data_IF_599180600880
#
_entry.id   IF_599180600880
#
_cell.length_a   1.000
_cell.length_b   1.000
_cell.length_c   1.000
_cell.angle_alpha   90.00
_cell.angle_beta   90.00
_cell.angle_gamma   90.00
#
_symmetry.space_group_name_H-M   'P 1'
#
loop_
_entity.id
_entity.type
_entity.pdbx_description
1 polymer ?
#
# COMPACT_ATOMS: atom_id res chain seq x y z
N UNK A 1 -15.56 72.87 66.42
CA UNK A 1 -16.84 72.23 66.41
C UNK A 1 -17.90 72.31 66.23
N UNK A 2 -18.62 71.45 65.25
CA UNK A 2 -19.97 71.35 65.04
C UNK A 2 -19.94 70.26 64.29
N UNK A 3 -20.39 69.59 65.00
CA UNK A 3 -21.27 67.99 64.81
C UNK A 3 -22.15 68.54 63.81
N UNK A 4 -22.29 67.97 62.50
CA UNK A 4 -23.34 67.37 61.37
C UNK A 4 -23.88 65.39 61.07
N UNK A 5 -24.83 65.11 61.41
CA UNK A 5 -25.01 63.81 61.60
C UNK A 5 -25.82 63.85 59.84
N UNK A 6 -25.20 62.33 59.83
CA UNK A 6 -25.58 62.19 57.98
C UNK A 6 -27.22 61.56 58.31
N UNK A 7 -27.77 61.80 57.70
CA UNK A 7 -29.00 61.55 56.81
C UNK A 7 -29.54 59.63 56.45
N UNK A 8 -30.36 59.39 57.07
CA UNK A 8 -30.64 57.86 56.84
C UNK A 8 -31.70 57.70 55.36
N UNK A 9 -30.80 56.97 54.20
CA UNK A 9 -31.45 56.67 53.55
C UNK A 9 -31.15 56.57 51.91
N UNK A 10 -30.12 55.63 51.80
CA UNK A 10 -29.64 55.07 50.72
C UNK A 10 -29.95 53.52 50.05
N UNK A 11 -31.32 53.28 49.88
CA UNK A 11 -31.64 51.56 49.41
C UNK A 11 -30.78 51.42 47.96
N UNK A 12 -29.65 49.97 48.71
CA UNK A 12 -29.09 49.54 47.39
C UNK A 12 -29.91 49.27 46.79
N UNK A 13 -29.81 49.01 44.91
CA UNK A 13 -30.59 48.63 44.05
C UNK A 13 -30.68 46.93 44.47
N UNK A 14 -31.34 46.18 45.04
CA UNK A 14 -31.59 44.44 44.91
C UNK A 14 -31.07 43.84 43.32
N UNK A 15 -30.24 42.84 43.43
CA UNK A 15 -29.93 42.68 41.82
C UNK A 15 -31.23 41.80 41.78
N UNK A 16 -31.33 42.09 40.37
CA UNK A 16 -32.43 41.49 39.54
C UNK A 16 -32.33 40.26 39.26
N UNK A 17 -32.51 38.91 39.85
CA UNK A 17 -32.27 37.79 39.09
C UNK A 17 -32.65 37.49 37.28
N UNK A 18 -31.78 37.06 36.64
CA UNK A 18 -32.34 37.04 35.32
C UNK A 18 -33.61 36.06 35.42
N UNK A 19 -34.72 36.87 34.12
CA UNK A 19 -35.57 36.10 34.36
C UNK A 19 -35.67 34.43 33.33
N UNK A 20 -36.62 33.57 33.77
CA UNK A 20 -36.45 32.14 33.32
C UNK A 20 -36.71 32.27 31.94
N UNK A 21 -36.59 33.03 31.51
CA UNK A 21 -37.02 32.91 29.54
C UNK A 21 -35.74 33.28 28.58
N UNK A 22 -34.74 33.53 28.97
CA UNK A 22 -33.08 33.29 28.38
C UNK A 22 -32.54 32.05 28.71
N UNK A 23 -32.97 31.42 29.55
CA UNK A 23 -32.12 29.42 29.73
C UNK A 23 -33.11 28.63 29.26
N UNK A 24 -34.50 28.46 28.68
CA UNK A 24 -35.12 28.05 27.98
C UNK A 24 -34.67 27.96 26.12
N UNK A 25 -34.53 29.59 25.51
CA UNK A 25 -33.98 29.52 24.67
C UNK A 25 -32.51 29.10 24.17
N UNK A 26 -31.77 28.59 24.71
CA UNK A 26 -30.51 28.52 24.91
C UNK A 26 -30.54 26.86 24.89
N UNK A 27 -31.14 26.54 25.87
CA UNK A 27 -31.38 25.14 25.50
C UNK A 27 -31.65 24.27 24.58
N UNK A 28 -33.31 24.92 24.09
CA UNK A 28 -33.34 24.66 22.85
C UNK A 28 -32.42 25.03 21.32
N UNK A 29 -31.71 25.51 21.41
CA UNK A 29 -30.52 26.36 20.13
C UNK A 29 -29.11 24.86 20.53
N UNK A 30 -29.03 24.55 21.83
CA UNK A 30 -28.28 23.12 21.85
C UNK A 30 -28.77 21.74 21.67
N UNK A 31 -30.01 21.69 21.69
CA UNK A 31 -30.56 20.40 21.62
C UNK A 31 -31.02 20.14 20.01
N UNK A 32 -31.11 21.45 19.67
CA UNK A 32 -31.02 21.48 17.82
C UNK A 32 -29.83 21.06 17.35
N UNK A 33 -28.73 21.70 17.91
CA UNK A 33 -27.24 21.56 17.85
C UNK A 33 -26.92 20.00 17.77
N UNK A 34 -27.10 19.45 18.60
CA UNK A 34 -26.90 18.24 18.64
C UNK A 34 -27.50 17.09 18.26
N UNK A 35 -28.89 17.47 17.73
CA UNK A 35 -29.26 16.74 16.70
C UNK A 35 -28.96 16.69 15.70
N UNK A 36 -28.30 17.88 14.83
CA UNK A 36 -27.92 18.25 13.85
C UNK A 36 -26.30 17.65 13.82
N UNK A 37 -25.77 17.68 15.07
CA UNK A 37 -24.18 16.91 15.25
C UNK A 37 -24.55 15.21 14.92
N UNK A 38 -25.71 15.30 15.39
CA UNK A 38 -26.01 13.34 15.36
C UNK A 38 -26.32 12.92 14.06
N UNK A 39 -26.78 13.66 13.28
CA UNK A 39 -27.61 13.58 12.25
C UNK A 39 -26.22 13.33 10.90
N UNK A 40 -25.19 14.78 11.50
CA UNK A 40 -23.64 14.89 11.17
C UNK A 40 -23.27 12.98 10.85
N UNK A 41 -23.04 12.55 12.58
CA UNK A 41 -22.66 11.34 12.06
C UNK A 41 -23.06 10.38 11.46
N UNK A 42 -24.57 9.72 11.58
CA UNK A 42 -24.76 9.33 10.77
C UNK A 42 -24.95 9.41 9.24
N UNK A 43 -24.66 10.91 8.60
CA UNK A 43 -24.50 10.79 7.28
C UNK A 43 -22.84 10.06 7.43
N UNK A 44 -21.46 10.49 8.37
CA UNK A 44 -20.34 10.34 8.03
C UNK A 44 -20.15 8.57 8.26
N UNK A 45 -21.31 8.21 9.13
CA UNK A 45 -21.44 6.33 9.32
C UNK A 45 -21.63 5.80 8.14
N UNK A 46 -22.37 6.50 7.20
CA UNK A 46 -23.34 5.80 6.30
C UNK A 46 -22.53 6.14 4.94
N UNK A 47 -21.55 7.00 4.48
CA UNK A 47 -20.55 7.22 3.75
C UNK A 47 -19.38 6.47 4.16
N UNK A 48 -19.28 6.01 5.10
CA UNK A 48 -17.83 5.62 5.54
C UNK A 48 -18.42 4.13 4.90
N UNK A 49 -19.45 3.58 5.91
CA UNK A 49 -20.05 2.04 5.60
C UNK A 49 -20.85 2.29 3.99
N UNK A 50 -21.23 2.96 3.50
CA UNK A 50 -21.25 2.90 1.92
C UNK A 50 -20.04 2.73 0.91
N UNK A 51 -18.96 3.33 1.35
CA UNK A 51 -17.64 2.93 0.92
C UNK A 51 -17.09 1.50 1.45
N UNK A 52 -17.07 0.97 2.09
CA UNK A 52 -17.21 0.17 2.75
C UNK A 52 -17.49 -1.47 2.05
N UNK A 53 -18.94 -1.19 1.98
CA UNK A 53 -19.82 -1.93 1.43
C UNK A 53 -19.68 -1.74 -0.57
N UNK A 54 -18.96 -0.81 -0.86
CA UNK A 54 -18.70 -0.66 -1.90
C UNK A 54 -17.66 -1.41 -2.49
N UNK A 55 -16.92 -1.56 -1.45
CA UNK A 55 -15.52 -2.35 -1.73
C UNK A 55 -15.53 -3.13 -1.87
N UNK A 56 -16.91 -3.96 -0.23
CA UNK A 56 -16.90 -5.75 -0.58
C UNK A 56 -17.84 -5.84 -1.47
N UNK A 57 -19.14 -4.83 -2.58
CA UNK A 57 -19.77 -5.91 -3.05
C UNK A 57 -18.39 -5.61 -4.96
N UNK A 58 -17.34 -4.54 -5.16
CA UNK A 58 -16.23 -5.20 -6.28
C UNK A 58 -15.50 -5.86 -5.56
N UNK A 59 -15.40 -6.93 -4.60
CA UNK A 59 -14.45 -7.72 -4.49
C UNK A 59 -15.11 -9.09 -4.88
N UNK A 60 -14.37 -9.67 -5.39
CA UNK A 60 -15.15 -10.75 -6.11
C UNK A 60 -15.58 -11.70 -4.89
N UNK A 61 -17.09 -12.57 -4.62
CA UNK A 61 -17.24 -13.08 -3.02
C UNK A 61 -16.76 -14.06 -2.85
N UNK A 62 -15.32 -14.43 -3.27
CA UNK A 62 -14.71 -15.56 -3.59
C UNK A 62 -13.00 -15.34 -3.18
N UNK A 63 -13.03 -14.69 -1.98
CA UNK A 63 -11.88 -14.37 -1.37
C UNK A 63 -12.62 -15.38 0.08
N UNK A 64 -12.85 -16.31 0.11
CA UNK A 64 -13.07 -17.18 1.34
C UNK A 64 -11.80 -17.10 1.97
N UNK A 65 -11.86 -17.32 3.21
CA UNK A 65 -11.20 -17.49 4.37
C UNK A 65 -10.40 -18.97 4.21
N UNK A 66 -11.08 -19.96 3.55
CA UNK A 66 -10.74 -21.47 3.32
C UNK A 66 -9.70 -22.12 2.02
N UNK A 67 -9.76 -21.28 1.00
CA UNK A 67 -8.69 -21.06 -0.10
C UNK A 67 -7.18 -20.96 0.06
N UNK A 68 -6.50 -20.66 1.09
CA UNK A 68 -5.36 -20.82 1.65
C UNK A 68 -4.41 -21.93 1.13
N UNK A 69 -4.35 -22.23 -0.54
CA UNK A 69 -3.18 -23.31 -1.10
C UNK A 69 -2.25 -23.11 -0.85
N UNK A 70 -1.75 -23.58 -0.01
CA UNK A 70 -0.04 -23.49 0.92
C UNK A 70 0.90 -23.64 -1.10
N UNK A 71 1.55 -22.78 -1.09
CA UNK A 71 2.74 -22.98 -2.40
C UNK A 71 2.87 -24.23 -2.53
N UNK A 72 2.40 -25.02 -3.05
CA UNK A 72 3.58 -26.48 -3.29
C UNK A 72 4.36 -25.84 -4.76
N UNK A 73 5.67 -26.17 -4.58
CA UNK A 73 6.46 -25.94 -4.92
C UNK A 73 7.04 -27.20 -6.05
N UNK A 74 5.88 -27.50 -6.13
CA UNK A 74 5.62 -28.69 -7.16
C UNK A 74 5.80 -28.55 -8.58
N UNK A 75 6.25 -27.78 -9.67
CA UNK A 75 6.53 -27.93 -11.14
C UNK A 75 4.93 -27.13 -11.59
N UNK A 76 5.31 -25.83 -10.91
CA UNK A 76 3.81 -25.32 -12.47
C UNK A 76 4.79 -24.86 -13.54
N UNK A 77 3.78 -25.27 -14.63
CA UNK A 77 4.39 -25.08 -15.90
C UNK A 77 5.32 -23.74 -16.09
N UNK A 78 6.45 -23.46 -15.75
CA UNK A 78 7.02 -22.16 -16.02
C UNK A 78 6.79 -22.05 -17.47
N UNK A 79 6.64 -22.80 -18.30
CA UNK A 79 6.18 -22.42 -19.58
C UNK A 79 4.38 -22.27 -20.13
N UNK A 80 3.54 -22.00 -18.79
CA UNK A 80 2.45 -21.82 -19.11
C UNK A 80 2.11 -20.37 -20.02
N UNK A 81 1.35 -20.63 -21.00
CA UNK A 81 1.09 -19.59 -21.54
C UNK A 81 0.40 -18.42 -20.67
N UNK A 82 0.73 -16.99 -20.88
CA UNK A 82 0.18 -15.82 -20.34
C UNK A 82 -1.05 -15.55 -21.83
N UNK A 83 -1.96 -15.00 -20.60
CA UNK A 83 -2.66 -14.32 -21.23
C UNK A 83 -3.60 -13.16 -20.60
N UNK A 84 -3.03 -12.70 -20.05
CA UNK A 84 -3.12 -11.32 -19.14
C UNK A 84 -3.01 -10.37 -20.32
N UNK A 85 -4.30 -9.46 -20.58
CA UNK A 85 -4.74 -8.55 -21.81
C UNK A 85 -3.44 -8.18 -21.43
N UNK A 86 -2.43 -7.82 -22.76
CA UNK A 86 -1.08 -7.27 -23.23
C UNK A 86 -1.41 -5.92 -23.93
N UNK A 87 -0.53 -4.97 -23.40
CA UNK A 87 -0.22 -3.76 -24.29
C UNK A 87 1.50 -3.58 -24.89
N UNK A 88 1.09 -2.45 -25.91
CA UNK A 88 3.10 -2.63 -26.08
C UNK A 88 3.37 -1.67 -25.11
N UNK A 89 4.72 -1.64 -25.01
CA UNK A 89 5.82 -0.80 -23.63
C UNK A 89 5.99 0.28 -24.69
N UNK A 90 5.78 1.74 -23.54
CA UNK A 90 5.97 3.20 -24.23
C UNK A 90 7.32 3.08 -24.67
N UNK A 91 7.81 3.71 -26.06
CA UNK A 91 8.47 3.98 -26.95
C UNK A 91 9.94 4.33 -25.89
N UNK A 92 10.03 4.63 -24.68
CA UNK A 92 10.93 5.62 -24.08
C UNK A 92 10.94 4.49 -22.67
N UNK A 93 10.08 3.68 -22.62
CA UNK A 93 10.17 2.87 -21.30
C UNK A 93 11.39 1.91 -21.35
N UNK A 94 11.77 2.32 -20.22
CA UNK A 94 13.14 1.74 -19.48
C UNK A 94 13.96 1.75 -18.36
N UNK A 95 14.19 0.83 -17.64
CA UNK A 95 15.05 1.27 -16.45
C UNK A 95 15.97 1.61 -16.43
N UNK A 96 16.34 2.68 -15.82
CA UNK A 96 17.40 3.74 -15.46
C UNK A 96 18.13 3.66 -13.96
N UNK A 97 19.94 2.73 -14.02
CA UNK A 97 20.20 3.24 -13.01
C UNK A 97 20.32 4.10 -12.14
N UNK A 98 20.37 4.09 -11.11
CA UNK A 98 20.30 5.37 -9.74
C UNK A 98 21.47 5.70 -10.08
N UNK A 99 22.10 7.22 -10.21
CA UNK A 99 23.67 7.79 -9.49
C UNK A 99 23.95 7.15 -7.78
N UNK A 100 25.10 6.57 -8.00
CA UNK A 100 26.01 6.64 -6.77
C UNK A 100 25.47 7.55 -5.83
N UNK A 101 25.37 7.26 -4.04
CA UNK A 101 24.88 7.90 -3.58
C UNK A 101 25.99 7.82 -2.36
N UNK A 102 26.36 8.97 -1.97
CA UNK A 102 27.33 9.33 -0.85
C UNK A 102 27.26 9.19 0.88
N UNK A 103 26.37 8.36 0.79
CA UNK A 103 26.11 7.89 2.29
C UNK A 103 25.15 7.20 2.17
N UNK A 104 24.77 6.38 3.26
CA UNK A 104 23.77 5.01 3.25
C UNK A 104 23.07 5.71 3.84
N UNK A 105 21.51 5.40 4.17
CA UNK A 105 20.03 5.42 4.48
C UNK A 105 19.91 4.31 5.82
N UNK A 106 19.34 5.02 6.91
CA UNK A 106 18.81 4.48 8.02
C UNK A 106 18.05 3.70 7.36
N UNK A 107 17.37 2.26 8.15
CA UNK A 107 16.41 1.36 7.92
C UNK A 107 15.10 2.01 7.29
N UNK A 108 14.46 2.98 8.33
CA UNK A 108 13.32 3.99 8.40
C UNK A 108 13.47 4.73 7.82
N UNK A 109 14.42 5.31 6.68
CA UNK A 109 14.68 6.49 5.53
C UNK A 109 14.51 5.36 4.23
N UNK A 110 15.18 4.14 4.26
CA UNK A 110 14.92 3.51 3.35
C UNK A 110 13.38 2.83 3.40
N UNK A 111 12.90 2.22 4.17
CA UNK A 111 11.34 1.66 4.10
C UNK A 111 10.62 2.93 3.78
N UNK A 112 10.71 3.64 4.38
CA UNK A 112 9.48 5.18 3.87
C UNK A 112 9.82 5.50 1.98
N UNK A 113 11.53 5.39 1.70
CA UNK A 113 11.78 5.67 0.09
C UNK A 113 11.20 5.32 -0.59
N UNK A 114 10.76 4.03 -0.32
CA UNK A 114 10.68 2.47 -0.86
C UNK A 114 9.21 1.73 -1.05
N UNK A 115 8.78 1.98 0.46
CA UNK A 115 7.62 1.42 1.05
C UNK A 115 6.18 1.48 -0.17
N UNK A 116 6.12 2.50 -0.94
CA UNK A 116 5.34 2.91 -1.57
C UNK A 116 5.28 2.48 -2.83
N UNK A 117 6.11 2.04 -3.23
CA UNK A 117 6.70 1.44 -4.62
C UNK A 117 6.67 -0.19 -4.50
N UNK A 118 6.28 -0.57 -3.46
CA UNK A 118 6.26 -2.13 -3.24
C UNK A 118 5.30 -2.56 -3.13
N UNK A 119 4.30 -3.10 -4.06
CA UNK A 119 3.12 -3.71 -4.21
C UNK A 119 2.83 -5.30 -4.27
N UNK A 120 1.46 -5.72 -4.03
CA UNK A 120 1.63 -6.90 -4.25
C UNK A 120 0.43 -7.22 -5.53
N UNK A 121 1.33 -8.34 -6.17
CA UNK A 121 0.71 -8.73 -7.91
C UNK A 121 0.03 -9.98 -7.61
N UNK A 122 -1.30 -10.12 -8.00
CA UNK A 122 -2.20 -10.96 -7.77
C UNK A 122 -2.80 -11.33 -8.94
N UNK A 123 -2.29 -12.95 -9.30
CA UNK A 123 -2.86 -13.43 -10.78
C UNK A 123 -4.05 -14.66 -10.60
N UNK A 124 -5.09 -14.30 -11.21
CA UNK A 124 -6.09 -15.32 -11.36
C UNK A 124 -5.30 -16.63 -12.57
N UNK A 125 -5.45 -17.39 -12.36
CA UNK A 125 -5.10 -18.46 -12.81
C UNK A 125 -6.13 -19.48 -13.65
N UNK A 126 -6.46 -20.64 -13.51
CA UNK A 126 -6.97 -21.60 -14.69
C UNK A 126 -7.06 -22.80 -13.39
N UNK A 127 -8.66 -23.23 -13.69
CA UNK A 127 -9.68 -23.73 -12.44
C UNK A 127 -9.48 -22.89 -10.58
N UNK A 128 -9.64 -22.19 -11.03
CA UNK A 128 -9.82 -20.90 -9.68
C UNK A 128 -8.66 -20.74 -8.83
N UNK A 129 -7.61 -21.21 -9.42
CA UNK A 129 -6.47 -20.96 -8.74
C UNK A 129 -5.58 -19.23 -8.32
N UNK A 130 -5.04 -19.29 -7.36
CA UNK A 130 -4.57 -17.76 -7.48
C UNK A 130 -3.09 -17.64 -7.11
N UNK A 131 -1.99 -17.04 -7.83
CA UNK A 131 -0.96 -16.71 -7.69
C UNK A 131 -0.05 -15.62 -7.19
N UNK A 132 -0.15 -15.14 -6.13
CA UNK A 132 0.50 -13.82 -5.48
C UNK A 132 1.85 -13.88 -5.38
N UNK A 133 2.52 -12.59 -5.35
CA UNK A 133 4.29 -12.40 -5.44
C UNK A 133 4.08 -10.77 -5.20
N UNK A 134 5.25 -10.50 -5.15
CA UNK A 134 5.42 -9.04 -5.07
C UNK A 134 5.76 -8.58 -6.25
N UNK A 135 5.64 -6.84 -6.72
CA UNK A 135 6.00 -5.93 -7.45
C UNK A 135 7.00 -4.87 -6.93
N UNK A 136 7.68 -4.46 -8.15
CA UNK A 136 8.24 -3.27 -7.64
C UNK A 136 8.02 -2.07 -8.37
N UNK A 137 7.14 -1.12 -8.68
CA UNK A 137 6.82 0.10 -9.11
C UNK A 137 8.28 0.64 -9.73
N UNK A 138 8.49 0.58 -11.09
CA UNK A 138 10.05 1.36 -11.24
C UNK A 138 9.66 2.15 -12.31
N UNK A 139 8.79 3.09 -12.24
CA UNK A 139 8.67 4.35 -12.98
C UNK A 139 7.00 5.33 -12.76
N UNK A 140 6.85 6.30 -12.47
CA UNK A 140 5.91 7.13 -11.86
C UNK A 140 4.24 6.86 -12.72
N UNK A 141 4.61 6.41 -13.55
CA UNK A 141 3.56 6.30 -14.63
C UNK A 141 2.77 4.39 -14.51
N UNK A 142 3.38 3.86 -13.78
CA UNK A 142 3.01 2.76 -13.56
C UNK A 142 3.96 1.47 -13.92
N UNK A 143 4.40 1.39 -14.64
CA UNK A 143 5.78 0.45 -15.02
C UNK A 143 5.76 -0.64 -13.52
N UNK A 144 5.97 -1.89 -13.36
CA UNK A 144 6.06 -2.78 -12.27
C UNK A 144 6.96 -3.67 -12.76
N UNK A 145 8.12 -4.29 -12.08
CA UNK A 145 8.57 -5.30 -12.09
C UNK A 145 8.20 -6.59 -11.04
N UNK A 146 8.37 -7.67 -11.70
CA UNK A 146 7.84 -8.67 -10.62
C UNK A 146 8.72 -10.01 -10.98
N UNK A 147 8.13 -11.13 -10.80
CA UNK A 147 9.12 -12.28 -11.02
C UNK A 147 7.93 -12.68 -12.23
N UNK A 148 8.72 -13.79 -13.25
CA UNK A 148 8.18 -14.71 -14.02
C UNK A 148 6.58 -15.59 -13.84
N UNK A 149 7.36 -16.93 -12.86
CA UNK A 149 6.47 -17.75 -12.54
C UNK A 149 5.13 -16.83 -11.83
N UNK A 150 5.21 -15.40 -10.92
CA UNK A 150 4.37 -14.69 -10.51
C UNK A 150 2.98 -14.91 -11.63
N UNK A 151 2.96 -14.50 -12.93
CA UNK A 151 2.32 -14.58 -14.13
C UNK A 151 2.03 -15.32 -14.63
N UNK A 152 2.47 -16.44 -15.11
CA UNK A 152 2.95 -17.66 -16.25
C UNK A 152 1.97 -18.06 -15.75
N UNK A 153 0.66 -18.63 -16.67
CA UNK A 153 -0.79 -19.13 -16.78
C UNK A 153 -1.32 -18.09 -16.35
N UNK A 154 -1.39 -17.17 -16.35
CA UNK A 154 -1.85 -15.88 -15.48
C UNK A 154 -2.88 -15.69 -17.21
N UNK A 155 -4.63 -15.48 -16.55
CA UNK A 155 -5.98 -14.96 -17.26
C UNK A 155 -5.92 -13.43 -17.28
N UNK A 156 -5.88 -12.85 -15.49
CA UNK A 156 -6.20 -11.73 -15.14
C UNK A 156 -5.08 -11.27 -13.82
N UNK A 157 -4.59 -10.12 -14.04
CA UNK A 157 -3.79 -9.63 -13.15
C UNK A 157 -4.59 -8.35 -12.13
N UNK A 158 -4.46 -8.02 -11.50
CA UNK A 158 -4.79 -7.12 -10.21
C UNK A 158 -3.37 -7.32 -9.38
N UNK A 159 -3.04 -5.93 -9.55
CA UNK A 159 -1.78 -4.96 -8.66
C UNK A 159 -2.54 -4.15 -7.35
N UNK A 160 -2.42 -4.33 -6.01
CA UNK A 160 -2.79 -3.90 -4.61
C UNK A 160 -1.55 -3.03 -4.19
N UNK A 161 -1.55 -1.39 -4.69
CA UNK A 161 -0.98 -0.64 -3.61
C UNK A 161 -1.09 -0.35 -2.39
N UNK A 162 -0.17 -0.48 -1.68
CA UNK A 162 0.38 0.21 -0.26
C UNK A 162 -1.26 0.99 0.03
N UNK A 163 -1.90 0.26 1.19
CA UNK A 163 -3.13 0.33 1.53
C UNK A 163 -4.87 -0.16 0.65
N UNK A 164 -4.27 -1.33 0.23
CA UNK A 164 -5.59 -2.09 -0.45
C UNK A 164 -5.70 -1.46 -1.47
N UNK A 165 -5.50 -0.70 -2.24
CA UNK A 165 -6.35 -0.18 -3.50
C UNK A 165 -6.01 -1.13 -4.67
N UNK A 166 -6.40 -1.72 -5.54
CA UNK A 166 -6.97 -2.47 -6.80
C UNK A 166 -6.17 -1.59 -7.81
N UNK A 167 -5.81 -2.28 -9.17
CA UNK A 167 -5.75 -1.95 -9.98
C UNK A 167 -5.60 -2.86 -11.30
N UNK A 168 -6.44 -3.01 -12.25
CA UNK A 168 -6.05 -3.90 -13.04
C UNK A 168 -4.94 -3.73 -13.96
N UNK A 169 -3.96 -4.60 -14.00
CA UNK A 169 -2.56 -4.56 -14.88
C UNK A 169 -2.62 -5.37 -15.92
N UNK A 170 -1.76 -4.88 -16.98
CA UNK A 170 -1.73 -5.24 -18.27
C UNK A 170 0.20 -6.04 -18.38
N UNK A 171 -0.18 -6.68 -18.89
CA UNK A 171 1.30 -7.85 -19.55
C UNK A 171 2.01 -6.42 -20.64
N UNK A 172 3.27 -6.67 -20.37
CA UNK A 172 4.04 -6.15 -21.07
C UNK A 172 5.05 -7.31 -22.19
N UNK A 173 5.89 -7.73 -21.04
CA UNK A 173 6.98 -8.84 -21.67
C UNK A 173 6.94 -9.80 -20.48
N UNK A 174 7.85 -10.91 -20.45
CA UNK A 174 8.87 -11.67 -20.01
C UNK A 174 9.94 -12.38 -20.03
N UNK A 175 10.45 -12.43 -19.24
CA UNK A 175 11.86 -13.20 -19.40
C UNK A 175 11.60 -14.41 -18.49
N UNK A 176 11.19 -16.02 -18.75
CA UNK A 176 11.78 -17.35 -17.84
C UNK A 176 12.77 -17.31 -17.65
N UNK A 177 13.84 -17.01 -18.39
CA UNK A 177 14.99 -17.52 -18.18
C UNK A 177 15.58 -16.72 -17.04
N UNK A 178 15.26 -15.22 -16.87
CA UNK A 178 15.46 -14.64 -15.86
C UNK A 178 14.79 -14.88 -15.06
N UNK A 179 13.33 -15.33 -14.86
CA UNK A 179 12.40 -14.88 -13.91
C UNK A 179 11.86 -13.77 -13.80
N UNK A 180 11.45 -13.13 -14.67
CA UNK A 180 11.22 -11.45 -14.68
C UNK A 180 10.25 -11.23 -15.59
N UNK A 181 9.25 -10.26 -15.65
CA UNK A 181 8.18 -9.86 -15.86
C UNK A 181 8.16 -8.27 -15.62
N UNK A 182 7.04 -7.38 -16.72
CA UNK A 182 6.70 -6.44 -16.53
C UNK A 182 5.74 -6.40 -16.78
N UNK A 183 4.61 -5.51 -16.25
CA UNK A 183 3.43 -5.23 -16.17
C UNK A 183 3.31 -3.67 -15.70
N UNK A 184 1.99 -3.33 -16.33
CA UNK A 184 1.52 -1.83 -16.50
C UNK A 184 0.14 -1.07 -16.20
N UNK A 185 0.02 -0.76 -14.89
CA UNK A 185 -1.42 -0.18 -14.06
C UNK A 185 -1.52 1.05 -15.20
N UNK A 186 -2.29 1.72 -15.15
CA UNK A 186 -3.01 2.75 -15.36
C UNK A 186 -3.42 3.78 -13.72
N UNK A 187 -2.63 4.44 -13.54
CA UNK A 187 -2.95 5.38 -12.29
C UNK A 187 -3.46 6.86 -13.15
N UNK A 188 -4.45 7.38 -12.01
CA UNK A 188 -4.65 8.70 -12.32
C UNK A 188 -3.98 9.72 -12.18
N UNK A 189 -2.78 9.33 -10.90
CA UNK A 189 -2.15 9.85 -10.17
C UNK A 189 -0.30 9.82 -10.73
N UNK A 190 0.65 10.17 -10.16
CA UNK A 190 2.24 9.67 -10.53
C UNK A 190 2.33 8.83 -9.27
N UNK A 191 2.63 8.05 -8.89
CA UNK A 191 3.28 7.00 -8.24
C UNK A 191 4.57 7.08 -7.93
N UNK A 192 4.37 6.55 -6.70
CA UNK A 192 6.24 6.34 -5.93
C UNK A 192 6.69 5.17 -6.77
N UNK A 193 7.76 5.25 -6.66
CA UNK A 193 8.65 4.78 -7.95
C UNK A 193 9.79 4.19 -6.80
N UNK A 194 10.83 3.41 -7.34
CA UNK A 194 11.32 2.24 -6.66
C UNK A 194 12.95 2.84 -7.84
N UNK A 195 14.15 3.52 -7.38
CA UNK A 195 15.57 3.86 -8.04
C UNK A 195 16.42 2.17 -8.33
N UNK A 196 16.46 1.86 -9.43
CA UNK A 196 17.87 0.76 -9.10
C UNK A 196 18.95 0.96 -9.02
N UNK A 197 19.31 0.27 -7.77
CA UNK A 197 21.36 -0.04 -8.00
C UNK A 197 22.06 -0.44 -9.04
N UNK A 198 23.41 -0.42 -8.81
CA UNK A 198 24.20 -0.84 -9.60
C UNK A 198 24.49 -2.39 -8.75
N UNK A 199 23.85 -3.28 -8.76
CA UNK A 199 24.44 -4.79 -7.85
C UNK A 199 25.63 -5.03 -8.25
N UNK A 200 26.66 -4.69 -9.22
CA UNK A 200 28.44 -4.92 -9.54
C UNK A 200 29.16 -4.02 -7.91
N UNK A 201 28.56 -3.21 -7.75
CA UNK A 201 29.05 -1.80 -6.72
C UNK A 201 28.73 -2.74 -5.20
N UNK A 202 27.48 -4.03 -5.03
CA UNK A 202 27.68 -4.86 -3.66
C UNK A 202 28.97 -5.09 -3.13
N UNK A 203 29.51 -5.43 -1.49
CA UNK A 203 30.49 -6.30 -0.90
C UNK A 203 29.47 -6.92 -0.28
N UNK A 204 30.06 -8.31 0.33
CA UNK A 204 29.45 -9.44 0.91
C UNK A 204 29.84 -8.15 2.53
N UNK A 205 28.58 -8.30 3.09
CA UNK A 205 28.90 -7.45 4.55
C UNK A 205 27.80 -6.41 4.13
N UNK A 206 27.76 -5.87 3.30
CA UNK A 206 26.76 -4.44 2.94
C UNK A 206 25.49 -4.57 3.76
N UNK A 207 25.20 -3.60 4.35
CA UNK A 207 23.48 -3.93 4.87
C UNK A 207 22.47 -3.85 4.13
N UNK A 208 21.63 -4.54 3.82
CA UNK A 208 20.23 -5.08 2.87
C UNK A 208 19.00 -5.36 3.38
N UNK A 209 17.96 -4.60 2.89
CA UNK A 209 16.65 -4.69 3.15
C UNK A 209 16.11 -5.22 2.76
N UNK A 210 14.88 -6.40 2.94
CA UNK A 210 13.83 -7.16 1.90
C UNK A 210 12.84 -6.37 2.80
N UNK A 211 11.99 -6.31 1.43
CA UNK A 211 10.54 -5.86 1.64
C UNK A 211 9.39 -6.46 0.67
N UNK A 212 8.57 -7.08 0.74
CA UNK A 212 7.47 -8.30 0.18
C UNK A 212 6.43 -8.61 0.99
N UNK A 213 5.73 -9.68 -0.19
CA UNK A 213 4.41 -9.67 0.50
C UNK A 213 4.48 -11.55 0.50
N UNK A 214 4.90 -11.53 1.95
CA UNK A 214 5.02 -13.13 2.43
C UNK A 214 4.35 -13.85 2.44
N UNK A 215 3.65 -15.03 1.83
CA UNK A 215 2.77 -15.91 2.45
C UNK A 215 1.67 -15.38 2.01
N UNK A 216 1.41 -14.30 2.18
CA UNK A 216 -0.36 -13.84 2.02
C UNK A 216 -0.59 -12.15 2.23
N UNK A 217 -1.47 -11.91 0.79
CA UNK A 217 -1.72 -10.16 0.56
C UNK A 217 -1.72 -9.67 1.86
N UNK A 218 -2.35 -9.83 2.99
CA UNK A 218 -2.15 -9.20 4.55
C UNK A 218 -1.08 -8.85 4.98
N UNK A 219 0.18 -10.01 4.66
CA UNK A 219 1.05 -9.36 5.29
C UNK A 219 2.44 -8.48 3.60
N UNK A 220 1.68 -8.07 2.77
CA UNK A 220 2.10 -6.87 2.05
C UNK A 220 2.64 -5.80 3.03
N UNK A 221 4.26 -5.76 2.50
CA UNK A 221 5.12 -4.22 3.14
C UNK A 221 5.87 -4.98 4.27
N UNK A 222 5.82 -6.43 4.65
CA UNK A 222 6.48 -7.01 5.39
C UNK A 222 8.49 -6.51 4.73
N UNK A 223 8.90 -5.90 5.79
CA UNK A 223 10.33 -5.24 6.24
C UNK A 223 10.86 -6.05 6.96
N UNK A 224 12.32 -6.65 6.83
CA UNK A 224 13.43 -7.10 7.10
C UNK A 224 15.06 -6.88 6.67
N UNK A 225 15.61 -6.82 8.01
CA UNK A 225 16.84 -6.18 7.40
C UNK A 225 18.30 -7.29 7.24
N UNK A 226 19.27 -7.14 6.82
CA UNK A 226 20.43 -7.98 6.67
C UNK A 226 21.88 -7.95 6.15
N UNK A 227 22.26 -8.73 5.71
CA UNK A 227 23.31 -8.07 4.90
C UNK A 227 23.81 -9.07 3.45
N UNK A 228 24.53 -8.60 2.71
CA UNK A 228 24.84 -8.99 1.87
C UNK A 228 25.81 -10.19 2.15
N UNK A 229 25.48 -11.76 1.89
CA UNK A 229 26.21 -13.07 2.24
C UNK A 229 27.05 -13.88 1.02
N UNK A 230 26.48 -13.25 -0.02
CA UNK A 230 27.64 -13.60 -1.16
C UNK A 230 26.52 -12.74 -2.21
N UNK A 231 27.97 -12.42 -3.37
CA UNK A 231 27.75 -11.88 -4.72
C UNK A 231 28.35 -13.09 -5.68
N UNK A 232 27.49 -12.88 -7.09
CA UNK A 232 27.50 -13.56 -8.22
C UNK A 232 27.31 -15.23 -7.72
N UNK A 233 26.63 -15.41 -6.55
CA UNK A 233 26.52 -17.20 -6.61
C UNK A 233 25.77 -17.71 -7.56
N UNK A 234 26.75 -18.70 -8.40
CA UNK A 234 25.73 -18.81 -9.58
C UNK A 234 24.97 -19.78 -9.16
N UNK A 235 23.72 -19.91 -9.24
CA UNK A 235 22.57 -21.12 -8.16
C UNK A 235 21.72 -21.21 -9.77
N UNK A 236 22.00 -23.28 -9.97
CA UNK A 236 21.12 -23.60 -11.22
C UNK A 236 19.26 -23.39 -10.68
N UNK A 237 18.64 -22.48 -11.45
CA UNK A 237 17.27 -22.36 -11.12
C UNK A 237 16.20 -23.68 -11.72
N UNK A 238 16.90 -23.65 -13.13
CA UNK A 238 15.84 -25.14 -14.06
C UNK A 238 17.20 -25.94 -14.33
N UNK A 239 17.09 -27.03 -14.84
CA UNK A 239 18.13 -27.82 -15.31
C UNK A 239 18.57 -27.49 -16.64
N UNK A 240 18.33 -25.95 -17.10
CA UNK A 240 18.88 -25.61 -18.20
C UNK A 240 19.42 -23.80 -17.72
N UNK A 241 18.78 -23.82 -16.87
CA UNK A 241 19.35 -21.78 -16.57
C UNK A 241 20.01 -21.79 -15.33
N UNK A 242 21.00 -21.44 -15.61
CA UNK A 242 21.93 -20.75 -14.70
C UNK A 242 21.99 -19.57 -13.97
N UNK A 243 22.17 -18.58 -13.30
CA UNK A 243 22.53 -16.89 -13.17
C UNK A 243 23.06 -16.59 -11.98
N UNK A 244 23.79 -15.97 -12.28
CA UNK A 244 24.48 -15.28 -10.53
C UNK A 244 23.46 -14.16 -9.74
N UNK A 245 23.33 -14.95 -8.34
CA UNK A 245 22.61 -14.18 -7.44
C UNK A 245 22.99 -13.96 -6.46
N UNK A 246 22.42 -12.82 -5.77
CA UNK A 246 23.22 -11.87 -4.54
C UNK A 246 22.00 -13.07 -3.44
N UNK A 247 22.74 -13.41 -2.57
CA UNK A 247 22.48 -14.33 -1.49
C UNK A 247 22.81 -12.86 -0.27
N UNK A 248 21.32 -13.17 0.94
CA UNK A 248 21.69 -12.39 1.66
C UNK A 248 20.79 -13.29 2.53
N UNK A 249 20.76 -12.91 3.97
CA UNK A 249 20.56 -13.56 4.97
C UNK A 249 18.85 -12.60 5.78
N UNK A 250 18.47 -11.18 4.63
CA UNK A 250 17.59 -10.54 5.16
C UNK A 250 16.15 -11.32 5.39
N UNK A 251 15.13 -11.83 6.25
CA UNK A 251 14.18 -12.94 5.93
C UNK A 251 13.32 -12.35 6.59
#
# INVERSE_FOLDING_TARGET
ETYSRPLPGAVEPVPTEPTPRSRRKKRRVWKGLLVLLAIAAVIALLAAGGRWLIWELQMPDDWGEDDYYYYDQDQEDEDAPITIPAVEPDADARLELAKDRSHALSAQEVYRKVSGAVVTVAVDLDGGRMSVGTGVIFREDGYILTNHHVVAGGKTCTVLLPGGRPYAAKYIASDAGYDLAVLKINAEEALPFAEFGNSDALSVGDPVYAIGTPLDIEMGGTFTDGIVSSVNREIQLTSRTSMPLIQTNAA
#
